data_IF_281291309354
#
_entry.id   IF_281291309354
#
_cell.length_a   1.000
_cell.length_b   1.000
_cell.length_c   1.000
_cell.angle_alpha   90.00
_cell.angle_beta   90.00
_cell.angle_gamma   90.00
#
_symmetry.space_group_name_H-M   'P 1'
#
loop_
_entity.id
_entity.type
_entity.pdbx_description
1 polymer ?
#
# COMPACT_ATOMS: atom_id res chain seq x y z
N UNK A 1 0.92 12.30 19.17
CA UNK A 1 1.65 11.21 17.35
C UNK A 1 1.98 12.40 16.77
N UNK A 2 3.24 12.01 16.04
CA UNK A 2 3.63 12.82 15.17
C UNK A 2 2.91 12.40 13.73
N UNK A 3 2.18 13.46 12.50
CA UNK A 3 2.33 13.05 11.21
C UNK A 3 2.96 13.38 10.52
N UNK A 4 3.12 12.92 8.70
CA UNK A 4 3.71 13.33 7.85
C UNK A 4 2.64 12.99 6.58
N UNK A 5 2.52 13.48 5.64
CA UNK A 5 1.79 14.06 4.45
C UNK A 5 2.34 13.48 2.93
N UNK A 6 2.24 12.60 2.82
CA UNK A 6 2.61 12.79 0.93
C UNK A 6 1.73 12.29 0.26
N UNK A 7 1.75 13.04 -1.01
CA UNK A 7 1.35 13.44 -2.09
C UNK A 7 1.92 13.09 -3.43
N UNK A 8 3.49 12.92 -3.32
CA UNK A 8 3.93 12.48 -4.53
C UNK A 8 3.67 11.05 -4.59
N UNK A 9 3.46 10.39 -5.93
CA UNK A 9 2.61 9.40 -6.14
C UNK A 9 3.98 8.37 -6.48
N UNK A 10 5.09 8.65 -6.93
CA UNK A 10 6.22 7.69 -7.22
C UNK A 10 7.21 7.80 -5.82
N UNK A 11 6.78 8.41 -4.61
CA UNK A 11 7.58 8.37 -3.30
C UNK A 11 6.27 7.22 -3.08
N UNK A 12 4.94 7.36 -2.84
CA UNK A 12 4.06 6.43 -2.20
C UNK A 12 4.43 5.15 -2.72
N UNK A 13 4.24 4.87 -4.39
CA UNK A 13 4.58 3.50 -4.54
C UNK A 13 5.86 2.69 -4.37
N UNK A 14 6.84 3.90 -4.27
CA UNK A 14 8.67 3.58 -3.59
C UNK A 14 7.83 3.07 -2.18
N UNK A 15 7.27 3.44 -1.58
CA UNK A 15 7.31 3.46 0.18
C UNK A 15 6.34 1.95 -0.07
N UNK A 16 5.43 1.86 -1.03
CA UNK A 16 4.48 0.34 -0.83
C UNK A 16 5.41 -1.09 -1.33
N UNK A 17 6.48 -0.61 -2.23
CA UNK A 17 7.34 -1.44 -2.92
C UNK A 17 8.22 -1.91 -1.39
N UNK A 18 8.68 -0.79 -1.13
CA UNK A 18 9.93 -1.24 0.23
C UNK A 18 9.14 -2.32 1.26
N UNK A 19 7.86 -2.31 1.04
CA UNK A 19 7.27 -3.24 2.42
C UNK A 19 7.80 -4.66 1.80
N UNK A 20 8.22 -5.33 0.56
CA UNK A 20 8.45 -6.25 0.42
C UNK A 20 9.69 -6.53 0.00
N UNK A 21 10.46 -5.49 0.00
CA UNK A 21 12.16 -5.64 0.15
C UNK A 21 12.79 -5.48 1.45
N UNK A 22 12.16 -5.14 2.12
CA UNK A 22 12.49 -4.52 3.73
C UNK A 22 13.37 -6.42 4.21
N UNK A 23 13.91 -6.12 4.95
CA UNK A 23 14.88 -7.24 5.85
C UNK A 23 13.90 -7.47 7.04
N UNK A 24 12.77 -6.43 7.34
CA UNK A 24 12.41 -6.89 8.56
C UNK A 24 11.93 -7.97 9.12
N UNK A 25 11.34 -8.55 10.14
CA UNK A 25 11.01 -9.51 10.50
C UNK A 25 9.39 -10.01 10.03
N UNK A 26 8.88 -9.91 8.98
CA UNK A 26 6.88 -10.10 8.57
C UNK A 26 6.41 -10.76 9.32
N UNK A 27 5.68 -10.34 10.50
CA UNK A 27 4.49 -11.30 11.17
C UNK A 27 3.07 -11.43 10.22
N UNK A 28 3.04 -10.22 9.80
CA UNK A 28 1.69 -10.13 8.83
C UNK A 28 2.39 -10.02 7.46
N UNK A 29 1.15 -11.12 6.65
CA UNK A 29 2.47 -10.79 4.93
C UNK A 29 1.36 -10.66 4.20
N UNK A 30 1.36 -9.45 3.59
CA UNK A 30 0.78 -9.09 2.41
C UNK A 30 1.06 -9.88 0.70
N UNK A 31 0.36 -10.59 0.33
CA UNK A 31 1.12 -11.26 -1.41
C UNK A 31 1.42 -9.84 -1.80
N UNK A 32 2.31 -10.09 -2.97
CA UNK A 32 2.83 -9.03 -3.94
C UNK A 32 1.80 -8.74 -5.32
N UNK A 33 1.14 -9.87 -5.30
CA UNK A 33 0.39 -10.17 -6.10
C UNK A 33 -1.14 -8.73 -6.29
N UNK A 34 -1.12 -9.04 -4.51
CA UNK A 34 -1.95 -7.42 -4.24
C UNK A 34 -1.82 -6.65 -4.19
N UNK A 35 -0.52 -6.00 -3.86
CA UNK A 35 0.02 -4.57 -4.60
C UNK A 35 0.13 -4.44 -6.28
N UNK A 36 0.24 -5.87 -6.94
CA UNK A 36 0.41 -5.24 -8.68
C UNK A 36 -1.47 -5.41 -8.82
N UNK A 37 -2.29 -6.28 -7.77
CA UNK A 37 -3.77 -5.75 -8.21
C UNK A 37 -4.16 -4.31 -7.80
N UNK A 38 -3.68 -3.49 -6.99
CA UNK A 38 -3.91 -2.32 -6.60
C UNK A 38 -3.67 -1.49 -7.33
N UNK A 39 -2.29 -1.36 -8.00
CA UNK A 39 -1.80 -0.43 -8.68
C UNK A 39 -2.15 -0.81 -9.85
N UNK A 40 -3.25 -2.17 -10.89
CA UNK A 40 -3.82 -1.86 -12.13
C UNK A 40 -4.62 -1.39 -11.98
N UNK A 41 -5.83 -1.19 -10.87
CA UNK A 41 -7.13 -0.72 -10.97
C UNK A 41 -7.22 0.86 -9.94
N UNK A 42 -6.04 1.04 -9.36
CA UNK A 42 -5.63 2.37 -8.65
C UNK A 42 -4.83 3.43 -9.05
N UNK A 43 -4.41 4.15 -8.67
CA UNK A 43 -3.23 4.84 -8.51
C UNK A 43 -3.37 5.20 -7.01
N UNK A 44 -2.29 5.51 -6.15
CA UNK A 44 -1.69 5.87 -5.07
C UNK A 44 -1.76 7.63 -5.09
N UNK A 45 -2.28 8.23 -4.48
CA UNK A 45 -2.58 9.98 -3.92
C UNK A 45 -2.08 10.26 -3.14
N UNK A 46 -2.51 9.55 -2.05
CA UNK A 46 -2.36 10.07 -0.56
C UNK A 46 -1.29 8.85 0.15
N UNK A 47 -0.60 9.32 0.93
CA UNK A 47 0.03 8.59 1.84
C UNK A 47 0.08 9.78 3.45
N UNK A 48 0.22 8.96 4.92
CA UNK A 48 0.06 8.99 5.78
C UNK A 48 0.92 8.39 6.79
N UNK A 49 2.11 9.11 7.24
CA UNK A 49 3.27 8.28 7.50
C UNK A 49 2.77 8.57 9.41
N UNK A 50 2.12 7.76 10.47
CA UNK A 50 1.97 8.41 11.72
C UNK A 50 3.33 7.39 12.51
N UNK A 51 3.82 8.15 13.15
CA UNK A 51 4.97 8.04 14.51
C UNK A 51 4.21 7.99 15.98
N UNK A 52 3.97 7.18 16.77
CA UNK A 52 3.06 7.08 17.53
C UNK A 52 4.33 5.98 18.95
N UNK A 53 4.10 6.95 19.79
CA UNK A 53 4.81 6.53 21.19
C UNK A 53 4.06 5.43 21.89
N UNK A 54 5.20 4.20 22.66
CA UNK A 54 4.39 3.73 23.75
C UNK A 54 3.55 4.54 24.49
N UNK A 55 2.52 3.87 24.73
CA UNK A 55 1.28 4.36 25.63
C UNK A 55 0.52 5.20 25.01
N UNK A 56 0.01 5.80 24.06
CA UNK A 56 -0.63 6.37 23.51
C UNK A 56 -1.95 5.16 23.14
N UNK A 57 -2.75 5.76 23.86
CA UNK A 57 -3.72 5.11 24.11
C UNK A 57 -4.78 5.67 22.78
N UNK A 58 -4.87 6.70 22.59
CA UNK A 58 -5.66 7.57 21.85
C UNK A 58 -5.49 8.11 20.27
N UNK A 59 -4.32 6.83 19.72
CA UNK A 59 -3.41 6.85 18.74
C UNK A 59 -4.37 5.87 17.46
N UNK A 60 -5.27 5.86 17.36
CA UNK A 60 -6.94 5.31 16.37
C UNK A 60 -7.49 6.17 16.21
N UNK A 61 -8.12 7.28 17.26
CA UNK A 61 -8.89 8.45 17.06
C UNK A 61 -8.17 9.68 16.05
N UNK A 62 -6.94 10.22 16.82
CA UNK A 62 -5.76 10.65 16.04
C UNK A 62 -5.82 10.54 14.73
N UNK A 63 -5.41 9.11 14.18
CA UNK A 63 -5.28 8.63 12.97
C UNK A 63 -6.65 8.92 11.78
N UNK A 64 -7.59 8.48 12.88
CA UNK A 64 -9.44 8.78 12.22
C UNK A 64 -9.37 10.44 11.84
N UNK A 65 -8.52 11.04 12.75
CA UNK A 65 -8.83 12.51 12.70
C UNK A 65 -8.15 12.89 11.32
N UNK A 66 -6.76 12.71 11.35
CA UNK A 66 -5.57 13.11 10.65
C UNK A 66 -6.61 12.75 8.73
N UNK A 67 -7.25 11.53 8.95
CA UNK A 67 -7.41 10.79 7.20
C UNK A 67 -9.13 11.94 7.27
N UNK A 68 -9.73 11.85 8.22
CA UNK A 68 -10.87 12.96 7.68
C UNK A 68 -10.77 14.20 7.51
N UNK A 69 -9.49 15.00 8.14
CA UNK A 69 -9.47 16.44 7.75
C UNK A 69 -8.52 16.75 6.53
N UNK A 70 -8.25 15.54 5.40
CA UNK A 70 -7.66 15.41 4.89
C UNK A 70 -8.92 16.15 3.14
N UNK A 71 -9.96 15.86 3.87
CA UNK A 71 -10.65 16.62 2.43
C UNK A 71 -10.70 15.61 1.13
N UNK A 72 -10.05 14.36 1.64
CA UNK A 72 -9.84 13.36 0.16
C UNK A 72 -11.30 13.29 -0.88
N UNK A 73 -11.19 12.62 -1.63
CA UNK A 73 -12.30 12.52 -2.58
C UNK A 73 -12.61 10.69 -2.48
N UNK A 74 -13.59 10.96 -1.12
CA UNK A 74 -14.04 9.48 -0.85
C UNK A 74 -14.81 8.64 -1.99
N UNK A 75 -15.71 9.27 -2.70
CA UNK A 75 -16.14 8.51 -3.98
C UNK A 75 -15.68 7.56 -4.72
N UNK A 76 -14.02 8.34 -5.38
CA UNK A 76 -12.79 7.47 -5.97
C UNK A 76 -11.89 6.90 -5.31
N UNK A 77 -12.12 6.87 -4.29
CA UNK A 77 -11.24 5.69 -3.49
C UNK A 77 -11.74 4.48 -3.61
N UNK A 78 -10.60 3.98 -3.84
CA UNK A 78 -10.43 2.33 -4.38
C UNK A 78 -10.01 1.68 -3.03
N UNK A 79 -9.08 1.55 -2.28
CA UNK A 79 -8.50 0.99 -1.21
C UNK A 79 -7.51 1.60 -0.44
N UNK A 80 -7.15 1.12 0.72
CA UNK A 80 -6.36 1.15 1.31
C UNK A 80 -5.14 -0.07 1.66
N UNK A 81 -3.73 0.69 1.83
CA UNK A 81 -2.82 -0.23 1.80
C UNK A 81 -1.72 0.14 3.56
N UNK A 82 -2.10 -0.68 4.70
CA UNK A 82 -1.81 -0.05 5.19
C UNK A 82 -0.54 -1.07 5.82
N UNK A 83 0.93 -0.27 6.37
CA UNK A 83 1.66 -0.98 7.27
C UNK A 83 2.26 -0.54 8.48
N UNK A 84 2.07 -1.36 9.35
CA UNK A 84 2.45 -1.45 10.70
C UNK A 84 3.90 -1.79 11.24
N UNK A 85 4.48 -0.81 11.67
CA UNK A 85 6.08 -1.36 11.97
C UNK A 85 6.09 -1.11 13.15
N UNK A 86 6.58 -2.25 14.41
CA UNK A 86 7.28 -2.18 15.49
C UNK A 86 8.46 -2.57 15.90
N UNK A 87 8.65 -1.99 17.03
CA UNK A 87 10.53 -2.49 17.46
C UNK A 87 10.10 -3.00 18.35
N UNK A 88 11.42 -4.18 18.53
CA UNK A 88 11.25 -5.33 18.88
C UNK A 88 11.04 -5.87 20.24
N UNK A 89 10.39 -4.51 21.35
CA UNK A 89 9.81 -5.00 22.25
C UNK A 89 8.95 -4.42 22.17
N UNK A 90 7.67 -4.89 21.84
CA UNK A 90 6.53 -4.83 21.64
C UNK A 90 5.86 -3.98 22.41
N UNK A 91 5.24 -2.75 21.48
CA UNK A 91 3.89 -2.40 21.57
C UNK A 91 2.80 -3.68 21.49
N UNK A 92 1.97 -3.58 22.99
CA UNK A 92 1.36 -4.61 22.89
C UNK A 92 -0.01 -3.52 21.61
N UNK A 93 0.36 -4.26 20.59
CA UNK A 93 -0.85 -3.63 19.47
C UNK A 93 -2.01 -4.15 19.83
N UNK A 94 -3.15 -3.69 20.61
CA UNK A 94 -4.47 -4.17 20.91
C UNK A 94 -5.08 -4.79 20.01
N UNK A 95 -5.66 -5.39 19.77
CA UNK A 95 -6.84 -6.77 18.42
C UNK A 95 -7.87 -5.17 18.78
N UNK A 96 -8.13 -4.93 19.99
CA UNK A 96 -9.51 -4.04 19.70
C UNK A 96 -9.34 -2.55 18.99
N UNK A 97 -8.05 -1.98 19.46
CA UNK A 97 -7.40 -0.81 18.96
C UNK A 97 -7.05 -0.75 17.21
N UNK A 98 -6.74 -2.34 16.82
CA UNK A 98 -6.49 -2.22 15.49
C UNK A 98 -7.87 -2.70 14.38
N UNK A 99 -8.39 -3.14 15.20
CA UNK A 99 -10.42 -3.56 14.59
C UNK A 99 -10.94 -2.34 14.14
N UNK A 100 -11.06 -1.34 15.21
CA UNK A 100 -11.71 -0.45 15.24
C UNK A 100 -10.81 0.40 13.85
N UNK A 101 -9.75 0.62 13.80
CA UNK A 101 -8.57 1.53 12.76
C UNK A 101 -9.47 0.52 11.24
N UNK A 102 -9.13 -0.57 11.63
CA UNK A 102 -9.93 -1.56 9.92
C UNK A 102 -11.33 -1.20 9.70
N UNK A 103 -12.02 -1.39 11.01
CA UNK A 103 -13.85 -1.02 10.03
C UNK A 103 -13.94 0.51 9.87
N UNK A 104 -13.22 1.55 10.67
CA UNK A 104 -13.06 2.80 10.17
C UNK A 104 -12.80 2.72 8.54
N UNK A 105 -11.48 2.30 8.26
CA UNK A 105 -10.91 2.46 6.78
C UNK A 105 -11.56 1.63 6.16
N UNK A 106 -12.52 0.75 6.12
CA UNK A 106 -13.36 0.00 5.60
C UNK A 106 -14.63 0.31 5.05
N UNK A 107 -15.34 1.37 5.97
CA UNK A 107 -16.28 1.65 6.35
C UNK A 107 -16.61 2.89 6.25
N UNK A 108 -15.64 3.65 5.64
CA UNK A 108 -15.15 4.97 5.20
C UNK A 108 -15.85 5.96 3.87
N UNK A 109 -16.40 5.36 3.14
CA UNK A 109 -17.81 5.38 1.84
C UNK A 109 -19.26 5.49 2.57
N UNK A 110 -19.25 5.06 4.15
CA UNK A 110 -20.39 4.84 4.52
C UNK A 110 -21.21 5.68 4.87
N UNK A 111 -22.76 6.06 4.50
CA UNK A 111 -23.25 7.35 5.00
C UNK A 111 -25.05 6.94 5.67
N UNK A 112 -25.26 7.88 6.70
CA UNK A 112 -25.98 7.33 7.55
C UNK A 112 -27.47 6.40 6.88
N UNK A 113 -27.87 6.70 5.93
CA UNK A 113 -28.55 6.36 4.58
C UNK A 113 -28.80 5.18 3.70
N UNK A 114 -27.45 4.12 3.87
CA UNK A 114 -27.24 3.41 3.54
C UNK A 114 -27.77 2.17 4.21
N UNK A 115 -28.26 1.60 3.18
CA UNK A 115 -28.79 -0.66 3.57
C UNK A 115 -27.88 -0.95 3.78
N UNK A 116 -28.21 -2.66 4.07
CA UNK A 116 -27.34 -3.27 4.08
C UNK A 116 -26.46 -3.94 2.75
N UNK A 117 -27.22 -3.65 1.80
CA UNK A 117 -27.01 -3.49 0.29
C UNK A 117 -26.01 -2.92 0.33
N UNK A 118 -26.20 -1.64 0.23
CA UNK A 118 -25.67 -0.43 -0.36
C UNK A 118 -23.76 -0.41 0.19
N UNK A 119 -24.13 -0.72 1.74
CA UNK A 119 -22.82 -0.95 2.40
C UNK A 119 -22.20 -2.05 1.65
N UNK A 120 -22.52 -3.25 1.36
CA UNK A 120 -21.39 -4.10 0.75
C UNK A 120 -20.86 -3.74 -0.55
N UNK A 121 -21.30 -2.67 -1.64
CA UNK A 121 -21.10 -1.90 -2.74
C UNK A 121 -20.02 -1.40 -2.12
N UNK A 122 -20.13 -0.66 -1.15
CA UNK A 122 -19.66 1.06 -0.83
C UNK A 122 -18.39 0.35 0.10
N UNK A 123 -18.25 -0.96 0.57
CA UNK A 123 -16.94 -1.09 0.81
C UNK A 123 -15.59 -0.80 0.46
N UNK A 124 -14.59 -0.59 1.36
CA UNK A 124 -13.49 0.15 0.98
C UNK A 124 -12.44 -1.40 1.23
N UNK A 125 -11.60 -1.25 0.14
CA UNK A 125 -10.63 -2.99 0.58
C UNK A 125 -9.58 -2.20 1.54
N UNK A 126 -8.96 -2.80 2.82
CA UNK A 126 -7.96 -2.90 3.23
C UNK A 126 -6.80 -3.74 4.02
N UNK A 127 -6.15 -3.37 2.72
CA UNK A 127 -4.45 -4.67 2.84
C UNK A 127 -3.82 -4.41 4.10
N UNK A 128 -2.95 -5.00 4.54
CA UNK A 128 -2.65 -4.87 5.71
C UNK A 128 -1.14 -5.86 6.10
N UNK A 129 -0.13 -5.20 6.18
CA UNK A 129 0.77 -5.69 7.01
C UNK A 129 0.79 -5.37 8.24
N UNK A 130 2.17 -6.16 8.75
CA UNK A 130 2.54 -6.06 10.34
C UNK A 130 4.19 -6.82 10.08
N UNK A 131 5.42 -5.70 10.32
CA UNK A 131 6.42 -5.95 10.37
C UNK A 131 7.16 -5.73 11.76
N UNK A 132 8.19 -6.27 12.38
CA UNK A 132 9.01 -6.47 13.41
C UNK A 132 10.15 -5.83 12.81
N UNK A 133 10.81 -4.32 13.28
CA UNK A 133 11.96 -3.76 12.78
C UNK A 133 12.72 -3.85 14.34
N UNK A 134 14.32 -4.18 14.35
CA UNK A 134 14.78 -4.37 15.20
C UNK A 134 15.78 -2.86 15.41
N UNK A 135 16.01 -2.14 14.12
CA UNK A 135 16.32 -0.77 13.91
C UNK A 135 15.05 0.58 14.52
N UNK A 136 14.43 0.02 14.80
CA UNK A 136 13.15 0.52 14.82
C UNK A 136 12.73 0.85 16.91
N UNK A 137 12.74 2.16 17.23
CA UNK A 137 12.67 2.08 18.59
C UNK A 137 11.76 1.20 19.69
N UNK A 138 12.11 0.49 21.02
CA UNK A 138 11.12 -0.05 21.67
C UNK A 138 10.42 0.81 21.75
N UNK A 139 9.06 -0.11 21.95
CA UNK A 139 7.68 0.21 22.05
C UNK A 139 7.03 1.57 21.48
N UNK A 140 8.22 2.05 20.06
CA UNK A 140 7.26 2.81 18.80
C UNK A 140 6.16 2.11 18.13
N UNK A 141 5.78 2.94 17.48
CA UNK A 141 4.77 2.03 16.51
C UNK A 141 5.17 3.17 15.51
N UNK A 142 5.20 2.29 14.11
CA UNK A 142 5.07 3.89 12.91
C UNK A 142 3.39 2.98 12.03
N UNK A 143 2.56 3.45 11.56
CA UNK A 143 1.41 3.55 10.73
C UNK A 143 1.68 4.49 9.52
N UNK A 144 2.48 3.43 8.18
CA UNK A 144 2.37 3.56 7.08
C UNK A 144 0.70 3.44 6.45
N UNK A 145 0.09 4.97 6.18
CA UNK A 145 -1.29 4.41 5.31
C UNK A 145 -1.37 5.19 3.67
N UNK A 146 -1.23 3.89 3.01
CA UNK A 146 -1.59 4.31 1.58
C UNK A 146 -2.84 4.50 1.07
N UNK A 147 -3.17 5.79 0.44
CA UNK A 147 -4.65 5.32 -0.09
C UNK A 147 -4.67 5.15 -1.90
N UNK A 148 -5.31 4.52 -2.79
CA UNK A 148 -5.61 4.07 -4.01
C UNK A 148 -6.89 4.99 -4.53
N UNK A 149 -7.30 5.59 -5.02
CA UNK A 149 -7.94 5.79 -6.28
C UNK A 149 -8.33 5.66 -7.11
N UNK A 150 -9.58 5.87 -7.94
CA UNK A 150 -9.91 5.64 -9.45
C UNK A 150 -8.92 6.55 -10.42
N UNK A 151 -8.44 5.39 -11.39
CA UNK A 151 -7.00 5.75 -12.16
C UNK A 151 -7.76 7.41 -13.54
N UNK A 152 -7.66 8.50 -13.13
CA UNK A 152 -7.88 8.96 -14.14
C UNK A 152 -7.49 9.10 -15.64
N UNK A 153 -7.35 9.16 -16.86
CA UNK A 153 -6.88 9.46 -18.10
C UNK A 153 -5.90 9.95 -17.72
N UNK A 154 -5.44 10.80 -17.04
CA UNK A 154 -3.90 11.55 -17.20
C UNK A 154 -3.23 10.52 -16.37
N UNK A 155 -3.67 9.09 -15.25
CA UNK A 155 -2.73 8.44 -14.58
C UNK A 155 -2.19 7.31 -16.04
N UNK A 156 -3.69 6.94 -16.66
CA UNK A 156 -3.23 5.89 -17.48
C UNK A 156 -2.25 6.16 -18.31
N UNK A 157 -2.10 7.29 -19.10
CA UNK A 157 -1.42 7.96 -20.48
C UNK A 157 0.44 8.11 -19.79
N UNK A 158 0.35 8.33 -18.45
CA UNK A 158 1.13 8.23 -17.28
C UNK A 158 2.00 6.80 -17.59
N UNK A 159 1.24 5.76 -17.12
CA UNK A 159 1.71 4.18 -16.82
C UNK A 159 2.09 3.54 -18.45
N UNK A 160 0.96 4.21 -19.39
CA UNK A 160 1.78 4.05 -20.34
C UNK A 160 3.02 3.75 -20.99
N UNK A 161 3.02 5.28 -20.70
CA UNK A 161 4.67 5.70 -20.93
C UNK A 161 5.73 4.99 -20.07
N UNK A 162 5.62 5.00 -19.17
CA UNK A 162 6.12 3.98 -18.52
C UNK A 162 6.05 3.11 -19.23
N UNK A 163 5.40 1.82 -19.05
CA UNK A 163 5.41 0.81 -19.32
C UNK A 163 6.24 0.74 -20.98
N UNK A 164 6.07 1.81 -22.09
CA UNK A 164 6.75 1.44 -22.95
C UNK A 164 8.03 1.89 -23.10
N UNK A 165 8.62 2.71 -21.88
CA UNK A 165 9.80 2.94 -21.50
C UNK A 165 11.04 1.84 -20.69
N UNK A 166 10.23 0.99 -20.06
CA UNK A 166 10.75 -0.44 -19.56
C UNK A 166 10.95 -1.11 -20.63
N UNK A 167 9.59 -1.26 -21.95
CA UNK A 167 10.04 -2.37 -22.45
C UNK A 167 11.16 -1.81 -23.95
N UNK A 168 11.59 -0.40 -23.98
CA UNK A 168 12.63 -0.06 -24.45
C UNK A 168 14.36 -0.40 -23.75
N UNK A 169 13.90 -0.39 -22.78
CA UNK A 169 15.32 -0.54 -21.65
C UNK A 169 15.57 -2.38 -21.81
N UNK A 170 13.65 -3.15 -21.92
CA UNK A 170 14.42 -4.23 -22.01
C UNK A 170 14.64 -4.50 -23.02
N UNK A 171 14.37 -4.15 -24.00
CA UNK A 171 14.54 -4.71 -25.94
C UNK A 171 16.56 -5.23 -26.11
N UNK A 172 17.47 -4.99 -25.57
CA UNK A 172 18.79 -5.20 -25.82
C UNK A 172 19.19 -6.54 -24.33
N UNK A 173 18.05 -6.23 -23.80
CA UNK A 173 18.76 -8.01 -22.90
C UNK A 173 17.85 -8.82 -23.12
N UNK A 174 17.19 -8.60 -23.29
CA UNK A 174 15.90 -9.92 -24.02
C UNK A 174 15.28 -10.01 -25.47
N UNK A 175 16.21 -10.82 -26.21
CA UNK A 175 15.72 -10.78 -27.58
C UNK A 175 14.25 -10.80 -27.60
N UNK A 176 13.54 -10.92 -28.61
CA UNK A 176 12.16 -11.40 -29.02
C UNK A 176 12.12 -12.91 -28.92
N UNK A 177 11.26 -13.61 -27.95
CA UNK A 177 10.86 -15.29 -28.09
C UNK A 177 10.54 -15.97 -28.85
N UNK A 178 10.57 -15.18 -30.09
CA UNK A 178 10.20 -15.62 -31.52
C UNK A 178 11.36 -16.30 -31.73
N UNK A 179 12.68 -16.14 -31.78
CA UNK A 179 13.88 -16.77 -31.77
C UNK A 179 13.97 -18.24 -31.76
N UNK A 180 13.87 -19.11 -32.77
CA UNK A 180 14.16 -20.60 -33.35
C UNK A 180 15.05 -20.77 -31.55
N UNK A 181 14.30 -22.01 -30.71
CA UNK A 181 14.61 -22.43 -29.53
C UNK A 181 16.32 -23.17 -29.97
N UNK A 182 16.50 -23.52 -30.90
CA UNK A 182 18.09 -23.84 -31.78
C UNK A 182 19.01 -22.60 -32.28
N UNK A 183 18.42 -21.29 -32.23
CA UNK A 183 19.55 -20.02 -31.92
C UNK A 183 20.47 -20.15 -30.80
N UNK A 184 19.38 -19.73 -30.03
CA UNK A 184 19.84 -19.66 -28.17
C UNK A 184 20.28 -20.91 -27.99
N UNK A 185 21.16 -22.22 -28.08
CA UNK A 185 21.76 -22.86 -27.72
C UNK A 185 22.23 -23.78 -28.97
N UNK A 186 23.27 -23.23 -29.58
CA UNK A 186 24.43 -23.60 -31.02
C UNK A 186 24.62 -25.35 -29.93
N UNK A 187 24.33 -26.45 -30.20
CA UNK A 187 24.79 -27.31 -30.49
C UNK A 187 26.37 -27.56 -29.97
N UNK A 188 26.93 -27.60 -28.85
CA UNK A 188 27.98 -27.74 -28.42
C UNK A 188 28.41 -29.27 -29.03
N UNK A 189 28.67 -29.39 -30.07
CA UNK A 189 28.90 -30.29 -31.11
C UNK A 189 30.46 -30.68 -30.97
N UNK A 190 31.42 -30.91 -29.64
CA UNK A 190 32.72 -32.13 -29.83
C UNK A 190 32.66 -32.25 -28.27
#
# INVERSE_FOLDING_TARGET
MNYEIITDRFEIEKMAEDMFLSDDEILVHIDYADLCTLKRHGTFKHAIICDIELGNKAWVNEIINVIQSQQQPIDTLQAFLMNIIVGDEGMSLSHEDLYELLQFLTSVKFTDNDTEESRTKNYTDCLWSLSNRSSFPDGAMRIQLMSTYDKTEQDKQEDEKYEQMIEEYRKPFYPPLDLPITELYPNDKE
#
